data_IF_333333471752
#
_entry.id   IF_333333471752
#
_cell.length_a   1.000
_cell.length_b   1.000
_cell.length_c   1.000
_cell.angle_alpha   90.00
_cell.angle_beta   90.00
_cell.angle_gamma   90.00
#
_symmetry.space_group_name_H-M   'P 1'
#
loop_
_entity.id
_entity.type
_entity.pdbx_description
1 polymer ?
#
# COMPACT_ATOMS: atom_id res chain seq x y z
N UNK A 1 14.26 -7.52 0.91
CA UNK A 1 14.56 -8.20 -0.42
C UNK A 1 16.04 -7.81 -0.42
N UNK A 2 16.68 -9.31 -0.47
CA UNK A 2 18.02 -9.50 -1.59
C UNK A 2 17.71 -10.82 -2.30
N UNK A 3 18.22 -10.84 -3.36
CA UNK A 3 18.39 -12.06 -4.41
C UNK A 3 19.87 -12.35 -4.75
N UNK A 4 20.22 -13.66 -4.94
CA UNK A 4 20.60 -14.91 -5.42
C UNK A 4 21.46 -14.32 -7.16
N UNK A 5 22.46 -14.05 -7.17
CA UNK A 5 22.85 -13.42 -8.14
C UNK A 5 22.92 -14.58 -9.08
N UNK A 6 22.27 -14.26 -10.38
CA UNK A 6 22.24 -15.63 -11.53
C UNK A 6 23.40 -15.79 -12.50
N UNK A 7 23.40 -17.43 -11.83
CA UNK A 7 24.74 -18.23 -13.05
C UNK A 7 25.38 -18.09 -14.39
N UNK A 8 26.08 -17.93 -14.60
CA UNK A 8 26.64 -17.93 -16.14
C UNK A 8 25.96 -18.70 -16.97
N UNK A 9 25.69 -18.41 -18.40
CA UNK A 9 24.94 -19.42 -19.19
C UNK A 9 26.11 -20.19 -19.74
N UNK A 10 26.96 -19.83 -19.68
CA UNK A 10 28.33 -20.01 -21.01
C UNK A 10 28.76 -22.09 -19.82
N UNK A 11 28.40 -22.85 -21.46
CA UNK A 11 28.90 -24.25 -21.14
C UNK A 11 30.73 -24.48 -21.47
N UNK A 12 31.29 -24.48 -20.49
CA UNK A 12 33.18 -25.22 -20.91
C UNK A 12 33.22 -26.46 -21.81
N UNK A 13 32.55 -26.27 -23.06
CA UNK A 13 32.44 -27.15 -23.84
C UNK A 13 33.77 -26.94 -24.58
N UNK A 14 34.64 -28.27 -24.77
CA UNK A 14 35.98 -28.33 -26.05
C UNK A 14 34.70 -28.03 -27.69
N UNK A 15 36.00 -27.91 -28.95
CA UNK A 15 35.19 -28.19 -30.14
C UNK A 15 35.23 -29.55 -30.22
N UNK A 16 34.13 -29.45 -31.18
CA UNK A 16 33.63 -30.95 -31.31
C UNK A 16 34.61 -31.75 -31.84
N UNK A 17 35.38 -32.96 -32.23
CA UNK A 17 36.11 -33.68 -32.43
C UNK A 17 35.39 -33.76 -34.44
N UNK A 18 37.09 -33.30 -34.98
CA UNK A 18 36.14 -33.56 -36.37
C UNK A 18 36.05 -35.42 -36.65
N UNK A 19 35.38 -35.50 -37.71
CA UNK A 19 35.12 -37.37 -37.84
C UNK A 19 36.30 -37.08 -39.39
N UNK A 20 37.31 -37.50 -39.50
CA UNK A 20 38.05 -37.61 -40.55
C UNK A 20 37.04 -38.99 -41.49
N UNK A 21 37.24 -37.88 -43.18
CA UNK A 21 36.37 -38.79 -43.95
C UNK A 21 37.17 -39.90 -44.41
N UNK A 22 36.95 -41.21 -44.91
CA UNK A 22 37.93 -42.43 -44.92
C UNK A 22 37.38 -42.76 -46.35
N UNK A 23 37.92 -41.81 -47.04
CA UNK A 23 38.56 -42.89 -48.50
C UNK A 23 39.20 -43.77 -48.73
N UNK A 24 38.86 -44.42 -49.45
CA UNK A 24 39.27 -45.96 -49.80
C UNK A 24 40.35 -46.08 -50.88
N UNK A 25 41.57 -45.21 -50.55
CA UNK A 25 43.01 -45.04 -51.34
C UNK A 25 43.78 -46.19 -52.01
N UNK A 26 43.58 -47.44 -51.16
CA UNK A 26 44.07 -48.20 -51.74
C UNK A 26 43.38 -49.37 -53.02
N UNK A 27 41.89 -48.84 -52.81
CA UNK A 27 40.53 -49.41 -53.78
C UNK A 27 41.36 -48.33 -55.08
N UNK A 28 41.66 -47.45 -54.62
CA UNK A 28 41.14 -46.32 -55.80
C UNK A 28 42.82 -46.17 -56.51
N UNK A 29 43.86 -46.74 -55.83
CA UNK A 29 45.15 -47.15 -56.23
C UNK A 29 45.21 -48.62 -56.57
N UNK A 30 44.60 -49.51 -56.87
CA UNK A 30 44.13 -51.15 -57.34
C UNK A 30 43.43 -50.77 -58.61
N UNK A 31 42.00 -49.79 -58.59
CA UNK A 31 41.61 -49.99 -59.60
C UNK A 31 42.05 -49.39 -60.51
N UNK A 32 42.97 -48.00 -60.94
CA UNK A 32 44.02 -47.25 -61.77
C UNK A 32 45.07 -48.37 -61.96
N UNK A 33 45.48 -49.21 -61.15
CA UNK A 33 46.69 -50.59 -61.49
C UNK A 33 46.04 -51.30 -62.29
N UNK A 34 44.89 -51.86 -62.12
CA UNK A 34 44.20 -52.76 -62.76
C UNK A 34 43.38 -52.30 -64.60
N UNK A 35 43.54 -51.21 -64.07
CA UNK A 35 42.90 -50.62 -65.71
C UNK A 35 44.33 -50.78 -66.83
N UNK A 36 45.37 -50.56 -66.40
CA UNK A 36 46.88 -50.52 -66.94
C UNK A 36 46.92 -51.95 -67.93
N UNK A 37 46.91 -52.70 -68.44
CA UNK A 37 47.95 -53.94 -68.40
C UNK A 37 46.77 -55.06 -69.18
N UNK A 38 46.86 -55.09 -70.63
CA UNK A 38 46.26 -56.27 -71.38
C UNK A 38 47.58 -57.16 -71.95
N UNK A 39 47.52 -57.99 -71.19
CA UNK A 39 48.12 -59.33 -71.91
C UNK A 39 48.93 -60.10 -71.00
N UNK A 40 48.53 -61.54 -71.08
CA UNK A 40 48.96 -63.11 -70.96
C UNK A 40 48.37 -63.71 -70.26
N UNK A 41 48.14 -65.12 -70.44
CA UNK A 41 47.06 -65.56 -69.57
C UNK A 41 47.77 -67.05 -69.22
N UNK A 42 48.55 -67.50 -69.37
CA UNK A 42 49.45 -68.84 -69.15
C UNK A 42 50.85 -68.54 -67.97
N UNK A 43 51.76 -67.45 -67.98
CA UNK A 43 52.22 -67.57 -66.77
C UNK A 43 51.30 -67.11 -65.63
N UNK A 44 49.98 -66.40 -65.89
CA UNK A 44 49.17 -65.52 -65.58
C UNK A 44 48.32 -66.53 -63.96
N UNK A 45 48.26 -68.10 -64.16
CA UNK A 45 47.69 -68.78 -63.53
C UNK A 45 48.36 -68.66 -61.92
N UNK A 46 49.31 -69.44 -61.92
CA UNK A 46 50.27 -68.52 -60.41
C UNK A 46 50.33 -67.49 -60.21
N UNK A 47 51.18 -67.13 -60.88
CA UNK A 47 51.05 -65.29 -60.86
C UNK A 47 49.47 -64.45 -60.04
N UNK A 48 48.78 -65.11 -60.69
CA UNK A 48 47.88 -64.49 -60.46
C UNK A 48 46.87 -65.22 -59.24
N UNK A 49 47.08 -66.63 -58.40
CA UNK A 49 46.81 -67.21 -57.44
C UNK A 49 47.82 -66.70 -56.52
N UNK A 50 48.89 -65.96 -56.66
CA UNK A 50 49.55 -65.33 -56.17
C UNK A 50 49.52 -63.80 -55.74
N UNK A 51 48.89 -63.47 -56.49
CA UNK A 51 48.36 -61.62 -56.92
C UNK A 51 47.26 -61.95 -55.87
N UNK A 52 46.13 -62.19 -56.59
CA UNK A 52 44.69 -62.88 -55.84
C UNK A 52 44.97 -62.65 -53.79
N UNK A 53 46.12 -63.45 -53.43
CA UNK A 53 46.66 -63.94 -51.89
C UNK A 53 46.87 -62.29 -51.86
N UNK A 54 47.72 -61.69 -52.38
CA UNK A 54 48.01 -60.04 -52.25
C UNK A 54 46.98 -59.45 -51.77
N UNK A 55 46.06 -59.55 -52.75
CA UNK A 55 44.84 -58.36 -52.83
C UNK A 55 43.84 -58.85 -51.99
N UNK A 56 43.58 -59.72 -51.20
CA UNK A 56 42.62 -60.20 -50.30
C UNK A 56 43.39 -59.63 -49.26
N UNK A 57 45.01 -59.85 -49.03
CA UNK A 57 45.68 -59.25 -47.68
C UNK A 57 45.51 -58.15 -47.54
N UNK A 58 45.86 -57.01 -48.99
CA UNK A 58 45.99 -55.39 -49.12
C UNK A 58 44.70 -55.20 -48.79
N UNK A 59 43.25 -55.80 -49.50
CA UNK A 59 41.86 -55.33 -48.81
C UNK A 59 41.83 -55.74 -47.29
N UNK A 60 41.83 -56.80 -46.82
CA UNK A 60 42.14 -57.09 -45.23
C UNK A 60 42.70 -55.76 -44.80
N UNK A 61 43.89 -55.46 -44.94
CA UNK A 61 45.11 -54.38 -44.65
C UNK A 61 44.25 -52.97 -44.46
N UNK A 62 43.34 -52.65 -45.96
CA UNK A 62 43.21 -50.94 -45.86
C UNK A 62 41.40 -51.48 -45.09
N UNK A 63 41.03 -51.78 -44.79
CA UNK A 63 39.81 -52.59 -43.79
C UNK A 63 40.12 -52.48 -42.63
N UNK A 64 41.10 -53.12 -42.18
CA UNK A 64 41.18 -52.77 -40.76
C UNK A 64 42.32 -51.70 -40.54
N UNK A 65 42.95 -50.79 -41.56
CA UNK A 65 43.42 -49.43 -41.05
C UNK A 65 41.76 -48.49 -40.83
N UNK A 66 41.29 -48.26 -42.12
CA UNK A 66 39.82 -47.64 -41.87
C UNK A 66 39.34 -48.01 -40.73
N UNK A 67 38.72 -49.30 -40.33
CA UNK A 67 38.31 -49.93 -38.90
C UNK A 67 39.06 -49.06 -37.83
N UNK A 68 40.59 -49.27 -37.85
CA UNK A 68 41.16 -48.27 -36.43
C UNK A 68 40.93 -46.94 -36.75
N UNK A 69 41.14 -46.30 -37.39
CA UNK A 69 40.82 -44.72 -37.73
C UNK A 69 38.89 -44.43 -37.48
N UNK A 70 38.15 -45.44 -37.53
CA UNK A 70 36.57 -45.15 -37.26
C UNK A 70 36.71 -45.34 -35.52
N UNK A 71 37.73 -46.39 -35.04
CA UNK A 71 37.39 -46.50 -33.73
C UNK A 71 37.96 -45.07 -33.30
N UNK A 72 39.07 -45.29 -33.62
CA UNK A 72 40.04 -44.03 -33.17
C UNK A 72 38.78 -42.61 -32.63
N UNK A 73 38.76 -42.30 -33.48
CA UNK A 73 37.16 -41.29 -34.11
C UNK A 73 36.05 -41.08 -33.37
N UNK A 74 35.73 -43.02 -32.88
CA UNK A 74 34.80 -42.94 -32.29
C UNK A 74 35.13 -43.00 -30.53
N UNK A 75 36.13 -43.12 -30.09
CA UNK A 75 36.82 -42.70 -28.62
C UNK A 75 36.70 -41.75 -28.81
N UNK A 76 37.45 -41.05 -29.42
CA UNK A 76 37.67 -39.33 -29.41
C UNK A 76 36.19 -38.72 -29.38
N UNK A 77 35.19 -38.83 -29.89
CA UNK A 77 33.82 -38.46 -29.93
C UNK A 77 32.59 -38.84 -28.78
N UNK A 78 33.03 -40.50 -28.26
CA UNK A 78 32.50 -40.81 -26.81
C UNK A 78 33.09 -39.84 -25.64
N UNK A 79 34.67 -39.90 -25.70
CA UNK A 79 35.02 -38.96 -24.60
C UNK A 79 34.69 -37.33 -24.75
N UNK A 80 34.56 -36.67 -26.00
CA UNK A 80 34.02 -35.65 -26.20
C UNK A 80 32.32 -35.17 -25.92
N UNK A 81 31.65 -36.46 -25.82
CA UNK A 81 30.12 -36.24 -25.53
C UNK A 81 30.34 -36.74 -23.77
N UNK A 82 31.40 -37.44 -23.29
CA UNK A 82 31.42 -37.71 -21.81
C UNK A 82 31.86 -36.40 -20.88
N UNK A 83 32.71 -35.28 -21.59
CA UNK A 83 33.01 -34.46 -21.17
C UNK A 83 32.05 -33.27 -21.27
N UNK A 84 31.43 -33.07 -22.40
CA UNK A 84 29.95 -32.12 -22.44
C UNK A 84 29.03 -32.53 -21.72
N UNK A 85 28.57 -33.69 -21.40
CA UNK A 85 27.80 -33.95 -20.10
C UNK A 85 28.28 -33.77 -18.99
N UNK A 86 28.93 -33.87 -18.60
CA UNK A 86 29.75 -33.63 -17.12
C UNK A 86 29.15 -32.24 -17.00
N UNK A 87 30.22 -31.77 -17.60
CA UNK A 87 30.32 -29.98 -17.36
C UNK A 87 28.55 -29.52 -17.73
N UNK A 88 27.68 -30.39 -18.50
CA UNK A 88 26.56 -29.89 -18.43
C UNK A 88 25.30 -29.67 -16.97
N UNK A 89 26.25 -30.97 -16.41
CA UNK A 89 25.36 -31.84 -15.80
C UNK A 89 25.56 -30.91 -14.40
N UNK A 90 27.23 -30.75 -14.31
CA UNK A 90 27.72 -29.66 -13.01
C UNK A 90 26.92 -28.29 -12.93
N UNK A 91 26.94 -27.35 -14.52
CA UNK A 91 26.16 -26.14 -14.54
C UNK A 91 24.53 -26.81 -14.44
N UNK A 92 23.92 -27.84 -14.41
CA UNK A 92 22.26 -28.15 -13.87
C UNK A 92 22.47 -28.34 -12.17
N UNK A 93 23.14 -28.38 -11.94
CA UNK A 93 23.62 -28.29 -10.64
C UNK A 93 23.81 -27.26 -9.81
N UNK A 94 24.56 -26.24 -10.53
CA UNK A 94 24.77 -25.26 -10.39
C UNK A 94 23.30 -23.76 -10.05
N UNK A 95 22.56 -24.05 -11.31
CA UNK A 95 21.16 -23.65 -11.51
C UNK A 95 20.35 -24.52 -10.36
N UNK A 96 20.41 -25.49 -10.34
CA UNK A 96 19.69 -26.55 -8.81
C UNK A 96 19.41 -25.50 -7.45
N UNK A 97 20.90 -25.42 -7.07
CA UNK A 97 21.43 -24.85 -6.23
C UNK A 97 21.22 -22.89 -6.38
N UNK A 98 20.97 -22.29 -6.99
CA UNK A 98 20.64 -21.03 -7.44
C UNK A 98 19.00 -20.81 -7.47
N UNK A 99 18.61 -22.26 -7.59
CA UNK A 99 16.46 -21.92 -7.75
C UNK A 99 15.97 -22.40 -6.29
N UNK A 100 16.90 -22.94 -5.38
CA UNK A 100 16.96 -23.14 -4.08
C UNK A 100 17.14 -22.12 -3.12
N UNK A 101 18.22 -21.16 -3.57
CA UNK A 101 18.51 -20.02 -3.08
C UNK A 101 17.33 -18.81 -3.29
N UNK A 102 17.34 -18.97 -4.10
CA UNK A 102 16.18 -17.85 -5.29
C UNK A 102 14.94 -18.16 -4.78
N UNK A 103 14.20 -19.62 -4.19
CA UNK A 103 13.00 -19.79 -3.34
C UNK A 103 13.15 -19.71 -2.19
N UNK A 104 13.85 -19.99 -1.47
CA UNK A 104 14.17 -19.40 -0.01
C UNK A 104 14.31 -18.26 0.26
N UNK A 105 15.10 -16.60 -0.42
CA UNK A 105 14.96 -15.95 -0.62
C UNK A 105 13.23 -14.97 -0.86
N UNK A 106 12.97 -15.85 -1.78
CA UNK A 106 11.61 -15.70 -2.35
C UNK A 106 10.59 -15.57 -0.97
N UNK A 107 10.84 -16.93 -0.10
CA UNK A 107 9.59 -16.94 0.98
C UNK A 107 9.74 -16.25 2.19
N UNK A 108 11.24 -15.56 1.85
CA UNK A 108 11.86 -14.32 2.98
C UNK A 108 11.56 -13.14 2.78
N UNK A 109 11.28 -13.01 1.56
CA UNK A 109 10.95 -11.62 0.80
C UNK A 109 9.70 -11.85 1.23
N UNK A 110 8.14 -12.42 1.07
CA UNK A 110 7.21 -12.82 0.99
C UNK A 110 6.71 -12.73 2.90
N UNK A 111 7.24 -12.92 3.78
CA UNK A 111 7.05 -13.13 5.01
C UNK A 111 7.87 -11.61 5.41
N UNK A 112 8.84 -11.26 5.20
CA UNK A 112 9.22 -9.75 5.67
C UNK A 112 7.93 -8.84 5.23
N UNK A 113 7.70 -9.10 3.88
CA UNK A 113 6.60 -7.98 3.07
C UNK A 113 4.89 -7.66 4.49
N UNK A 114 4.24 -8.93 4.22
CA UNK A 114 3.70 -9.64 5.42
C UNK A 114 3.86 -9.09 6.51
N UNK A 115 4.70 -9.78 7.29
CA UNK A 115 5.13 -8.80 8.68
C UNK A 115 5.31 -7.10 8.93
N UNK A 116 5.61 -6.43 7.56
CA UNK A 116 5.75 -4.84 7.36
C UNK A 116 4.57 -4.64 7.50
N UNK A 117 3.35 -5.55 6.47
CA UNK A 117 2.34 -4.98 5.95
C UNK A 117 1.32 -5.30 7.46
N UNK A 118 1.17 -6.18 8.73
CA UNK A 118 0.47 -6.70 9.65
C UNK A 118 1.26 -5.66 10.32
N UNK A 119 2.38 -5.26 10.59
CA UNK A 119 2.95 -3.80 11.69
C UNK A 119 2.14 -2.40 11.28
N UNK A 120 2.03 -2.77 9.94
CA UNK A 120 1.28 -0.98 9.48
C UNK A 120 0.20 -1.28 10.08
N UNK A 121 -0.52 -2.29 9.63
CA UNK A 121 -2.28 -2.56 9.92
C UNK A 121 -2.07 -2.24 11.34
N UNK A 122 -1.64 -3.00 12.37
CA UNK A 122 -1.76 -2.44 13.59
C UNK A 122 -1.81 -1.01 14.03
N UNK A 123 -0.38 -0.33 13.49
CA UNK A 123 0.03 1.22 13.99
C UNK A 123 -1.32 1.81 13.52
N UNK A 124 -1.71 1.86 12.18
CA UNK A 124 -3.04 2.56 11.78
C UNK A 124 -3.99 2.51 12.63
N UNK A 125 -4.59 1.16 12.96
CA UNK A 125 -5.39 1.17 13.82
C UNK A 125 -5.32 1.42 15.37
N UNK A 126 -4.46 1.41 15.58
CA UNK A 126 -3.85 2.26 16.72
C UNK A 126 -4.11 3.88 16.99
N UNK A 127 -3.30 4.17 15.76
CA UNK A 127 -3.52 5.89 15.37
C UNK A 127 -4.80 6.69 15.54
N UNK A 128 -5.97 5.47 14.83
CA UNK A 128 -6.89 5.54 14.73
C UNK A 128 -8.06 5.87 15.74
N UNK A 129 -7.29 4.71 16.48
CA UNK A 129 -8.51 5.22 17.83
C UNK A 129 -7.81 5.96 18.58
N UNK A 130 -6.73 6.24 18.23
CA UNK A 130 -6.15 7.75 19.37
C UNK A 130 -6.77 9.00 18.97
N UNK A 131 -6.81 9.19 17.69
CA UNK A 131 -7.90 10.31 17.47
C UNK A 131 -9.09 10.13 17.89
N UNK A 132 -9.72 9.18 17.48
CA UNK A 132 -11.13 8.86 18.02
C UNK A 132 -11.55 9.56 19.50
N UNK A 133 -10.34 8.97 20.55
CA UNK A 133 -10.24 9.51 22.06
C UNK A 133 -10.12 10.74 21.74
N UNK A 134 -9.08 11.44 21.32
CA UNK A 134 -9.01 12.74 21.03
C UNK A 134 -10.01 13.78 20.83
N UNK A 135 -10.65 13.13 19.75
CA UNK A 135 -11.97 13.84 19.50
C UNK A 135 -13.17 13.87 20.41
N UNK A 136 -12.95 12.80 20.88
CA UNK A 136 -14.48 12.34 22.27
C UNK A 136 -14.31 13.62 23.12
N UNK A 137 -12.84 13.20 23.22
CA UNK A 137 -12.65 14.56 24.92
C UNK A 137 -12.64 15.70 24.41
N UNK A 138 -12.61 16.30 23.35
CA UNK A 138 -12.23 17.56 22.96
C UNK A 138 -13.86 17.99 22.77
N UNK A 139 -14.76 16.92 22.00
CA UNK A 139 -15.93 17.35 21.76
C UNK A 139 -16.82 17.44 23.33
N UNK A 140 -16.17 16.36 24.23
CA UNK A 140 -17.34 16.62 25.37
C UNK A 140 -16.60 17.45 26.38
N UNK A 141 -15.23 18.00 26.35
CA UNK A 141 -14.98 19.40 27.15
C UNK A 141 -15.26 20.93 26.55
N UNK A 142 -15.70 20.73 25.37
CA UNK A 142 -16.27 21.58 24.74
C UNK A 142 -18.03 21.87 24.86
N UNK A 143 -18.66 20.47 24.70
CA UNK A 143 -19.91 19.94 25.52
C UNK A 143 -20.27 20.97 26.67
N UNK A 144 -19.71 20.34 27.99
CA UNK A 144 -19.56 20.68 29.21
C UNK A 144 -19.09 22.82 29.68
N UNK A 145 -17.94 22.89 28.86
CA UNK A 145 -17.40 23.78 28.96
C UNK A 145 -19.25 25.11 28.76
N UNK A 146 -20.11 24.69 27.08
CA UNK A 146 -20.84 25.14 26.86
C UNK A 146 -22.17 25.22 27.79
N UNK A 147 -22.48 24.00 27.90
CA UNK A 147 -23.06 24.17 29.20
C UNK A 147 -23.07 24.94 30.52
N UNK A 148 -21.92 24.75 31.04
CA UNK A 148 -21.20 25.79 31.71
C UNK A 148 -21.44 27.22 31.68
N UNK A 149 -21.09 27.73 30.39
CA UNK A 149 -21.66 29.20 29.63
C UNK A 149 -23.30 29.45 29.87
N UNK A 150 -23.92 28.21 29.08
CA UNK A 150 -25.67 28.75 29.36
C UNK A 150 -25.93 29.10 30.66
N UNK A 151 -25.54 27.98 30.98
CA UNK A 151 -26.29 27.99 32.43
C UNK A 151 -25.90 29.17 33.69
N UNK A 152 -24.68 29.98 33.46
CA UNK A 152 -24.15 31.07 34.38
C UNK A 152 -25.05 31.89 33.03
N UNK A 153 -24.94 32.29 32.03
CA UNK A 153 -25.46 32.90 31.20
C UNK A 153 -27.05 33.33 31.85
N UNK A 154 -28.19 32.34 31.59
CA UNK A 154 -29.10 31.73 32.38
C UNK A 154 -29.40 32.33 33.38
N UNK A 155 -28.20 32.40 34.55
CA UNK A 155 -28.71 32.70 35.92
C UNK A 155 -28.19 33.87 36.44
N UNK A 156 -27.38 34.47 35.50
CA UNK A 156 -26.76 36.25 35.27
C UNK A 156 -28.08 36.90 34.63
N UNK A 157 -29.12 36.22 33.63
CA UNK A 157 -29.81 37.10 33.17
C UNK A 157 -31.23 37.07 34.45
N UNK A 158 -31.26 36.07 35.05
CA UNK A 158 -32.69 35.41 35.77
C UNK A 158 -32.01 36.76 36.87
N UNK A 159 -31.13 36.74 37.12
CA UNK A 159 -30.46 37.63 38.87
C UNK A 159 -30.98 39.20 37.92
N UNK A 160 -30.58 39.81 37.19
CA UNK A 160 -31.02 40.98 36.47
C UNK A 160 -32.08 41.30 36.37
N UNK A 161 -32.89 40.23 35.90
CA UNK A 161 -34.73 40.54 35.76
C UNK A 161 -35.35 40.32 37.36
N UNK A 162 -35.04 39.64 38.12
CA UNK A 162 -35.09 39.64 39.61
C UNK A 162 -34.83 41.13 40.01
N UNK A 163 -33.71 41.90 40.34
CA UNK A 163 -33.18 42.87 40.65
C UNK A 163 -34.16 43.85 39.87
N UNK A 164 -34.41 44.22 39.07
CA UNK A 164 -34.94 45.37 38.08
C UNK A 164 -36.35 45.21 38.30
N UNK A 165 -36.79 44.00 38.58
CA UNK A 165 -38.13 44.09 38.76
C UNK A 165 -38.16 44.31 40.42
N UNK A 166 -37.94 44.28 41.09
CA UNK A 166 -38.04 44.29 42.38
C UNK A 166 -37.60 46.21 42.40
N UNK A 167 -36.65 46.73 41.74
CA UNK A 167 -36.14 48.07 42.03
C UNK A 167 -37.56 48.69 40.90
N UNK A 168 -38.13 48.17 40.33
CA UNK A 168 -39.09 48.95 39.49
C UNK A 168 -40.53 48.74 40.20
N UNK A 169 -40.72 47.73 41.00
CA UNK A 169 -41.70 47.73 41.70
C UNK A 169 -41.91 48.40 43.18
N UNK A 170 -40.64 48.65 43.64
CA UNK A 170 -40.21 49.30 44.32
C UNK A 170 -40.73 51.29 44.24
N UNK A 171 -39.94 51.34 42.88
CA UNK A 171 -40.45 52.89 42.53
C UNK A 171 -41.90 52.99 41.98
N UNK A 172 -42.39 52.03 41.95
CA UNK A 172 -44.41 52.27 41.28
C UNK A 172 -44.49 51.95 42.83
N UNK A 173 -44.33 52.15 43.80
CA UNK A 173 -44.73 52.06 45.14
C UNK A 173 -44.74 53.22 45.64
N UNK A 174 -43.46 53.63 45.69
CA UNK A 174 -43.27 54.83 45.85
C UNK A 174 -44.05 56.14 45.15
N UNK A 175 -44.08 56.14 44.02
CA UNK A 175 -45.12 56.62 43.26
C UNK A 175 -46.42 56.77 43.52
N UNK A 176 -47.08 55.55 43.88
CA UNK A 176 -48.30 55.34 44.08
C UNK A 176 -48.41 55.89 45.43
N UNK A 177 -47.65 56.26 46.66
CA UNK A 177 -47.92 57.21 48.28
C UNK A 177 -47.90 57.82 47.73
N UNK A 178 -46.73 58.66 46.72
CA UNK A 178 -46.46 60.00 46.21
C UNK A 178 -48.02 60.52 45.88
N UNK A 179 -48.55 59.91 44.93
CA UNK A 179 -49.92 60.36 43.91
C UNK A 179 -50.91 59.78 44.69
N UNK A 180 -51.53 59.27 46.09
CA UNK A 180 -52.30 59.25 46.89
C UNK A 180 -51.83 60.37 48.36
N UNK A 181 -50.80 60.84 48.40
CA UNK A 181 -50.72 61.96 49.46
C UNK A 181 -51.01 62.89 48.98
N UNK A 182 -50.90 63.65 47.33
CA UNK A 182 -51.57 64.33 46.78
C UNK A 182 -52.76 64.43 46.48
N UNK A 183 -53.37 63.37 46.50
CA UNK A 183 -54.74 62.96 46.02
C UNK A 183 -55.31 63.60 47.58
N UNK A 184 -54.83 63.22 48.95
CA UNK A 184 -55.40 63.72 49.80
C UNK A 184 -55.21 65.12 50.39
N UNK A 185 -54.00 66.00 50.17
CA UNK A 185 -54.01 67.26 50.30
C UNK A 185 -54.69 68.29 49.39
N UNK A 186 -55.12 67.89 48.31
CA UNK A 186 -55.68 68.17 47.24
C UNK A 186 -57.25 68.49 48.00
N UNK A 187 -57.68 66.66 47.96
CA UNK A 187 -59.06 66.92 49.24
C UNK A 187 -59.42 67.60 50.04
N UNK A 188 -58.08 67.55 51.35
CA UNK A 188 -58.59 68.32 52.54
C UNK A 188 -58.65 69.79 51.91
N UNK A 189 -57.95 70.25 51.00
CA UNK A 189 -58.06 71.30 50.49
C UNK A 189 -59.02 72.53 49.61
N UNK A 190 -59.49 70.90 49.23
CA UNK A 190 -61.46 71.09 48.59
C UNK A 190 -62.56 71.35 49.80
N UNK A 191 -62.21 70.48 50.45
CA UNK A 191 -63.10 70.33 51.46
C UNK A 191 -63.01 71.88 52.32
N UNK A 192 -61.95 72.17 53.01
CA UNK A 192 -61.59 73.60 53.60
C UNK A 192 -62.46 74.50 52.67
N UNK A 193 -61.43 74.65 51.18
CA UNK A 193 -62.82 75.51 50.33
C UNK A 193 -63.97 75.43 50.32
N UNK A 194 -64.92 74.80 50.24
CA UNK A 194 -66.55 74.57 50.53
C UNK A 194 -66.71 74.68 52.17
N UNK A 195 -66.23 74.58 52.98
CA UNK A 195 -66.34 75.07 54.22
C UNK A 195 -66.63 76.30 54.61
N UNK A 196 -65.80 76.58 54.23
CA UNK A 196 -65.50 78.48 53.81
C UNK A 196 -66.36 79.31 53.09
N UNK A 197 -66.82 78.70 52.14
CA UNK A 197 -67.72 79.18 50.95
C UNK A 197 -69.26 79.22 51.63
N UNK A 198 -69.30 78.15 52.34
CA UNK A 198 -70.80 77.46 52.95
C UNK A 198 -71.21 78.60 53.95
N UNK A 199 -70.01 79.15 54.88
CA UNK A 199 -70.17 80.30 56.07
C UNK A 199 -70.12 81.33 55.73
N UNK A 200 -69.26 81.73 54.50
CA UNK A 200 -69.62 83.05 53.69
C UNK A 200 -70.79 83.34 53.62
N UNK A 201 -71.60 81.96 52.38
CA UNK A 201 -72.93 81.76 52.42
C UNK A 201 -74.24 82.00 53.52
N UNK A 202 -73.58 81.44 54.13
CA UNK A 202 -74.67 81.55 55.54
C UNK A 202 -74.39 82.55 55.95
N UNK A 203 -73.64 83.56 56.54
CA UNK A 203 -73.64 84.87 57.10
C UNK A 203 -74.06 85.86 56.47
N UNK A 204 -74.26 85.81 54.77
CA UNK A 204 -74.35 86.75 53.81
C UNK A 204 -76.09 86.24 53.87
N UNK A 205 -76.88 85.08 53.95
CA UNK A 205 -78.07 84.83 54.26
C UNK A 205 -78.31 85.77 55.36
N UNK A 206 -77.78 85.63 56.18
CA UNK A 206 -78.31 85.97 58.12
C UNK A 206 -78.18 87.69 57.96
N UNK A 207 -77.39 88.02 57.08
CA UNK A 207 -77.29 89.67 56.70
C UNK A 207 -78.67 89.89 56.20
N UNK A 208 -78.94 89.02 55.12
CA UNK A 208 -80.23 89.87 54.21
C UNK A 208 -81.24 89.57 54.73
N UNK A 209 -81.57 87.97 55.49
CA UNK A 209 -82.68 87.94 56.16
C UNK A 209 -82.68 89.38 57.59
N UNK A 210 -81.72 89.81 58.36
CA UNK A 210 -81.82 90.86 59.56
C UNK A 210 -82.04 92.18 58.80
N UNK A 211 -81.79 92.64 57.48
CA UNK A 211 -82.25 93.81 56.56
C UNK A 211 -83.79 93.48 56.12
N UNK A 212 -83.87 92.45 56.15
CA UNK A 212 -85.61 92.43 55.35
C UNK A 212 -86.50 92.43 56.58
N UNK A 213 -86.12 92.51 58.10
CA UNK A 213 -87.05 93.00 59.20
C UNK A 213 -87.00 93.55 59.55
N UNK A 214 -86.31 94.63 59.35
CA UNK A 214 -86.12 96.34 59.77
C UNK A 214 -87.11 97.05 59.05
#
# INVERSE_FOLDING_TARGET
MNYPNLPHSHLEISDQPQVKEITNELLKTLQNALKGNHLFTEQVELSLKGIVRILEVLLSLDFFKNANEIDSSLRNSIEWLNNAGESLKAKMKEYEGFFSEFNTSMHANEQEVTDTLNANTENIKSEIKKLENQLIETATKLLTSYQIFLNQAKANANNEITTNKTASLEALTQEKENANNEINSNKTESLEALTQEKENATTQINANKTESVK
#
